data_IF_205299697099
#
_entry.id   IF_205299697099
#
_cell.length_a   1.000
_cell.length_b   1.000
_cell.length_c   1.000
_cell.angle_alpha   90.00
_cell.angle_beta   90.00
_cell.angle_gamma   90.00
#
_symmetry.space_group_name_H-M   'P 1'
#
loop_
_entity.id
_entity.type
_entity.pdbx_description
1 polymer ?
#
# COMPACT_ATOMS: atom_id res chain seq x y z
N UNK A 1 17.76 12.93 12.24
CA UNK A 1 16.94 12.46 10.71
C UNK A 1 17.35 12.95 9.62
N UNK A 2 17.43 12.22 8.85
CA UNK A 2 17.75 12.70 7.05
C UNK A 2 16.72 12.48 6.10
N UNK A 3 16.96 13.11 5.49
CA UNK A 3 16.18 12.83 4.19
C UNK A 3 16.43 12.53 3.03
N UNK A 4 16.11 11.12 2.39
CA UNK A 4 16.57 10.56 1.24
C UNK A 4 15.46 11.01 -0.13
N UNK A 5 16.11 11.43 -0.80
CA UNK A 5 15.02 11.47 -2.20
C UNK A 5 14.67 10.75 -2.78
N UNK A 6 13.76 9.63 -3.11
CA UNK A 6 13.28 8.40 -3.48
C UNK A 6 12.77 8.27 -4.14
N UNK A 7 12.01 8.67 -5.35
CA UNK A 7 11.61 8.36 -6.61
C UNK A 7 11.75 6.98 -7.04
N UNK A 8 10.51 6.96 -7.72
CA UNK A 8 9.73 5.58 -8.39
C UNK A 8 8.29 5.30 -7.78
N UNK A 9 8.05 5.27 -7.35
CA UNK A 9 6.84 4.79 -6.85
C UNK A 9 5.88 6.14 -6.85
N UNK A 10 6.38 7.30 -6.50
CA UNK A 10 6.06 8.78 -6.59
C UNK A 10 7.35 9.63 -7.04
N UNK A 11 6.85 10.27 -7.70
CA UNK A 11 8.09 11.40 -8.15
C UNK A 11 8.61 12.05 -6.86
N UNK A 12 7.79 12.60 -6.12
CA UNK A 12 7.80 13.07 -4.45
C UNK A 12 8.81 12.53 -3.34
N UNK A 13 8.38 10.76 -3.43
CA UNK A 13 8.54 10.15 -2.71
C UNK A 13 9.79 10.28 -1.88
N UNK A 14 9.83 10.35 -0.57
CA UNK A 14 11.45 10.37 0.41
C UNK A 14 11.44 9.33 1.20
N UNK A 15 12.36 8.46 2.05
CA UNK A 15 12.67 7.84 3.13
C UNK A 15 13.40 8.45 3.51
N UNK A 16 12.63 8.31 5.19
CA UNK A 16 13.64 8.61 6.29
C UNK A 16 14.75 8.46 6.98
N UNK A 17 15.70 8.65 7.09
CA UNK A 17 17.15 7.94 7.63
C UNK A 17 17.30 8.30 9.36
N UNK A 18 16.84 7.45 10.37
CA UNK A 18 16.95 7.81 11.74
C UNK A 18 18.22 7.32 12.36
N UNK A 19 18.85 8.02 13.01
CA UNK A 19 19.94 7.69 14.27
C UNK A 19 19.18 7.86 15.33
N UNK A 20 19.92 6.62 16.37
CA UNK A 20 19.60 7.02 17.96
C UNK A 20 20.97 8.04 18.53
N UNK A 21 20.57 9.56 18.81
CA UNK A 21 21.99 10.44 18.79
C UNK A 21 22.02 10.33 20.23
N UNK A 22 21.33 9.54 21.17
CA UNK A 22 21.91 9.36 22.37
C UNK A 22 22.32 8.05 22.65
N UNK A 23 23.19 7.28 21.41
CA UNK A 23 23.41 6.03 21.55
C UNK A 23 25.05 6.42 20.09
N UNK A 24 24.42 6.83 19.09
CA UNK A 24 25.44 7.22 18.15
C UNK A 24 25.03 8.12 16.82
N UNK A 25 25.57 8.82 16.68
CA UNK A 25 25.42 9.29 15.34
C UNK A 25 25.14 8.57 13.75
N UNK A 26 25.67 7.37 13.72
CA UNK A 26 25.44 5.95 13.10
C UNK A 26 23.78 5.54 12.26
N UNK A 27 23.61 5.43 11.22
CA UNK A 27 21.98 4.99 11.07
C UNK A 27 21.29 3.67 11.73
N UNK A 28 20.57 4.00 12.60
CA UNK A 28 19.71 3.24 13.36
C UNK A 28 18.75 2.24 12.51
N UNK A 29 17.48 3.58 11.77
CA UNK A 29 16.65 2.44 10.98
C UNK A 29 16.57 3.45 9.35
N UNK A 30 15.64 3.23 8.67
CA UNK A 30 15.06 3.88 7.59
C UNK A 30 13.80 3.47 7.68
N UNK A 31 12.68 4.75 7.59
CA UNK A 31 11.48 4.34 7.07
C UNK A 31 11.47 4.47 5.71
N UNK A 32 11.11 3.10 5.17
CA UNK A 32 11.30 3.53 3.24
C UNK A 32 10.10 3.52 2.81
N UNK A 33 8.33 3.98 3.25
CA UNK A 33 7.57 4.09 2.89
C UNK A 33 7.41 3.10 1.87
N UNK A 34 7.22 3.51 0.57
CA UNK A 34 6.58 2.71 -0.56
C UNK A 34 7.88 2.94 -1.27
N UNK A 35 9.00 2.87 -0.84
CA UNK A 35 10.43 2.17 -1.79
C UNK A 35 10.41 1.24 -1.74
N UNK A 36 11.17 0.38 -0.84
CA UNK A 36 11.80 -0.70 -0.20
C UNK A 36 10.67 -1.68 0.32
N UNK A 37 10.38 -2.80 0.25
CA UNK A 37 9.79 -3.72 1.10
C UNK A 37 10.40 -4.98 1.78
N UNK A 38 9.83 -6.03 2.76
CA UNK A 38 10.31 -6.74 2.82
C UNK A 38 10.30 -7.70 1.88
N UNK A 39 11.31 -7.93 1.08
CA UNK A 39 11.54 -9.25 0.06
C UNK A 39 10.72 -8.72 -1.27
N UNK A 40 10.38 -7.21 -1.70
CA UNK A 40 9.70 -6.93 -2.33
C UNK A 40 10.22 -5.12 -2.73
N UNK A 41 9.87 -4.66 -3.92
CA UNK A 41 10.22 -3.33 -4.03
C UNK A 41 8.55 -2.51 -4.37
N UNK A 42 8.46 -1.39 -4.42
CA UNK A 42 7.15 -0.41 -4.64
C UNK A 42 7.05 -1.19 -6.36
N UNK A 43 5.67 -0.97 -6.86
CA UNK A 43 5.31 -0.91 -8.13
C UNK A 43 5.84 0.90 -8.65
N UNK A 44 5.86 0.81 -9.94
CA UNK A 44 6.17 2.47 -10.25
C UNK A 44 5.44 2.83 -11.47
N UNK A 45 4.15 2.55 -11.67
CA UNK A 45 3.44 2.76 -12.49
C UNK A 45 2.27 3.36 -11.92
N UNK A 46 1.85 4.13 -10.76
CA UNK A 46 0.99 4.63 -10.08
C UNK A 46 0.71 6.34 -10.06
N UNK A 47 1.63 6.82 -10.62
CA UNK A 47 2.21 8.39 -10.84
C UNK A 47 2.82 8.39 -11.91
N UNK A 48 3.43 7.89 -12.68
CA UNK A 48 3.90 7.71 -13.97
C UNK A 48 4.23 6.77 -14.82
N UNK A 49 4.33 7.25 -16.05
CA UNK A 49 4.63 6.19 -16.53
C UNK A 49 5.55 4.87 -16.39
N UNK A 50 4.93 3.66 -16.35
CA UNK A 50 6.15 2.63 -15.99
C UNK A 50 7.47 2.50 -15.72
N UNK A 51 7.61 2.63 -17.04
CA UNK A 51 9.41 2.37 -17.27
C UNK A 51 10.48 3.47 -16.87
N UNK A 52 9.77 4.80 -16.93
CA UNK A 52 10.52 5.77 -16.32
C UNK A 52 10.20 5.56 -14.42
N UNK A 53 9.47 5.43 -14.17
CA UNK A 53 9.11 4.98 -12.51
C UNK A 53 10.29 3.73 -12.14
N UNK A 54 10.49 3.12 -12.73
CA UNK A 54 11.12 1.71 -12.96
C UNK A 54 12.34 2.23 -12.68
N UNK A 55 12.95 3.20 -13.50
CA UNK A 55 14.11 3.60 -13.67
C UNK A 55 14.64 4.71 -12.46
N UNK A 56 13.47 5.23 -12.02
CA UNK A 56 13.78 6.16 -10.91
C UNK A 56 14.20 5.23 -9.85
N UNK A 57 12.77 4.31 -9.52
CA UNK A 57 12.90 3.32 -8.21
C UNK A 57 14.35 2.81 -8.13
N UNK A 58 14.97 1.93 -9.11
CA UNK A 58 16.16 1.71 -9.13
C UNK A 58 17.44 1.97 -9.02
N UNK A 59 17.52 3.40 -8.76
CA UNK A 59 18.42 4.40 -8.69
C UNK A 59 18.20 4.78 -7.00
N UNK A 60 16.89 4.56 -6.73
CA UNK A 60 16.83 4.93 -5.30
C UNK A 60 16.86 4.03 -4.51
N UNK A 61 16.50 2.92 -5.05
CA UNK A 61 17.44 1.59 -4.36
C UNK A 61 18.50 1.19 -4.33
N UNK A 62 19.49 1.49 -5.22
CA UNK A 62 20.67 1.85 -4.92
C UNK A 62 21.55 2.06 -3.94
N UNK A 63 20.72 3.77 -4.35
CA UNK A 63 21.09 4.85 -2.69
C UNK A 63 20.77 4.17 -1.42
N UNK A 64 19.28 3.72 -1.38
CA UNK A 64 19.04 2.68 -0.26
C UNK A 64 19.82 1.42 0.38
N UNK A 65 20.62 1.15 -0.73
CA UNK A 65 21.91 0.00 -0.35
C UNK A 65 23.28 0.20 -0.15
N UNK A 66 23.35 1.68 -0.41
CA UNK A 66 24.48 1.91 0.12
C UNK A 66 24.53 2.61 2.42
N UNK A 67 23.27 1.90 2.81
CA UNK A 67 23.29 2.22 3.87
C UNK A 67 23.74 0.92 4.53
N UNK A 68 24.65 0.84 5.71
CA UNK A 68 24.76 -0.20 6.15
C UNK A 68 23.91 -1.40 6.53
N UNK A 69 24.53 -2.73 6.61
CA UNK A 69 23.78 -3.68 6.74
C UNK A 69 22.76 -3.71 7.89
N UNK A 70 23.27 -3.62 8.73
CA UNK A 70 22.47 -3.44 10.74
C UNK A 70 21.09 -2.09 10.36
N UNK A 71 21.00 -1.85 9.87
CA UNK A 71 19.99 -0.47 9.72
C UNK A 71 18.73 -0.84 9.17
N UNK A 72 17.92 -1.11 10.34
CA UNK A 72 16.61 -1.19 9.84
C UNK A 72 15.51 -1.14 9.19
N UNK A 73 15.17 -1.70 8.17
CA UNK A 73 14.14 -1.31 7.71
C UNK A 73 12.94 -1.50 7.88
N UNK A 74 11.81 -0.16 7.42
CA UNK A 74 10.72 -0.11 8.18
C UNK A 74 10.13 0.43 6.96
N UNK A 75 8.69 -0.32 6.01
CA UNK A 75 8.56 0.00 5.44
C UNK A 75 7.02 0.66 5.31
N UNK A 76 6.15 1.21 3.77
CA UNK A 76 5.04 2.02 4.67
C UNK A 76 3.72 1.04 4.32
N UNK A 77 3.74 -0.30 3.83
CA UNK A 77 2.84 -0.99 3.66
C UNK A 77 4.03 -2.90 3.60
N UNK A 78 2.91 -3.43 4.10
CA UNK A 78 3.76 -5.17 4.44
C UNK A 78 2.27 -6.17 3.52
N UNK A 79 2.62 -7.59 3.71
CA UNK A 79 1.55 -8.64 3.15
C UNK A 79 0.32 -8.15 2.86
N UNK A 80 -0.23 -8.20 1.80
CA UNK A 80 -1.49 -7.91 1.60
C UNK A 80 -2.21 -6.85 1.10
N UNK A 81 -1.10 -5.74 0.77
CA UNK A 81 -1.44 -4.22 0.05
C UNK A 81 -0.46 -4.82 -1.65
N UNK A 82 -1.67 -3.62 -2.01
CA UNK A 82 -1.77 -3.45 -3.67
C UNK A 82 -0.88 -2.67 -4.37
N UNK A 83 0.11 -2.35 -3.40
CA UNK A 83 1.63 -1.57 -3.79
C UNK A 83 2.53 -1.96 -3.89
N UNK A 84 2.78 -3.65 -3.68
CA UNK A 84 3.31 -4.67 -3.95
C UNK A 84 3.07 -5.50 -4.17
N UNK A 85 4.25 -6.55 -5.05
CA UNK A 85 3.65 -7.82 -5.73
C UNK A 85 3.81 -9.26 -4.84
N UNK A 86 4.52 -9.26 -3.85
CA UNK A 86 5.08 -10.61 -2.81
C UNK A 86 5.34 -10.11 -1.51
N UNK A 87 4.98 -9.02 -0.99
CA UNK A 87 5.43 -8.87 0.26
C UNK A 87 5.11 -9.58 1.29
N UNK A 88 6.32 -9.53 2.37
CA UNK A 88 6.18 -10.36 3.27
C UNK A 88 5.69 -10.16 4.74
N UNK A 89 4.81 -10.95 5.10
CA UNK A 89 4.42 -10.34 6.47
C UNK A 89 4.70 -9.81 7.87
N UNK A 90 6.04 -9.92 7.86
CA UNK A 90 7.10 -9.22 8.63
C UNK A 90 7.22 -7.97 8.82
N UNK A 91 7.26 -7.47 9.71
CA UNK A 91 7.14 -5.86 9.70
C UNK A 91 8.20 -5.24 9.17
N UNK A 92 9.53 -5.57 9.48
CA UNK A 92 10.21 -5.09 9.43
C UNK A 92 11.93 -6.19 8.97
N UNK A 93 12.66 -5.58 8.18
CA UNK A 93 13.82 -6.06 7.77
C UNK A 93 15.43 -5.29 8.28
N UNK A 94 16.34 -5.82 7.46
CA UNK A 94 17.64 -4.76 7.50
C UNK A 94 17.88 -4.74 5.88
N UNK A 95 18.54 -3.78 5.64
CA UNK A 95 19.87 -3.36 4.49
C UNK A 95 20.13 -4.48 4.01
N UNK A 96 20.83 -5.27 4.76
CA UNK A 96 21.97 -5.97 4.56
C UNK A 96 20.77 -7.71 3.97
N UNK A 97 19.84 -7.63 4.78
CA UNK A 97 19.10 -8.89 4.11
C UNK A 97 18.56 -9.03 2.90
N UNK A 98 17.91 -7.62 2.87
CA UNK A 98 17.45 -7.15 1.51
C UNK A 98 18.03 -7.24 0.13
N UNK A 99 19.47 -6.94 0.87
CA UNK A 99 20.79 -6.64 -0.35
C UNK A 99 21.04 -8.01 -0.86
N UNK A 100 20.73 -8.55 0.11
CA UNK A 100 21.74 -10.26 0.19
C UNK A 100 19.82 -11.13 -0.66
N UNK A 101 18.86 -11.18 -0.01
CA UNK A 101 17.86 -12.10 -0.38
C UNK A 101 16.45 -11.40 -1.70
N UNK A 102 16.49 -10.14 -1.22
CA UNK A 102 15.67 -9.46 -1.94
C UNK A 102 15.41 -9.94 -3.30
N UNK A 103 14.68 -10.28 -4.29
CA UNK A 103 14.62 -11.26 -5.68
C UNK A 103 14.64 -9.84 -6.43
N UNK A 104 14.35 -8.57 -6.01
CA UNK A 104 14.00 -7.74 -6.65
C UNK A 104 15.32 -6.81 -6.71
N UNK A 105 16.31 -6.69 -6.07
CA UNK A 105 17.46 -6.48 -5.63
C UNK A 105 18.46 -7.33 -6.43
N UNK A 106 18.32 -9.02 -6.79
CA UNK A 106 19.07 -9.92 -7.50
C UNK A 106 19.24 -9.56 -8.57
N UNK A 107 18.18 -8.71 -9.17
CA UNK A 107 18.95 -8.31 -10.74
C UNK A 107 20.11 -7.95 -11.35
N UNK A 108 20.49 -8.48 -12.24
CA UNK A 108 21.84 -7.68 -12.93
C UNK A 108 22.65 -6.48 -13.36
N UNK A 109 21.36 -5.57 -13.31
CA UNK A 109 21.28 -4.26 -13.66
C UNK A 109 19.62 -3.89 -13.65
N UNK A 110 20.32 -2.56 -14.19
CA UNK A 110 18.94 -1.46 -14.26
C UNK A 110 17.69 -1.89 -15.80
N UNK A 111 18.09 -2.84 -16.83
CA UNK A 111 17.34 -3.06 -18.10
C UNK A 111 16.34 -4.18 -17.42
N UNK A 112 17.19 -5.21 -16.60
CA UNK A 112 16.51 -6.58 -15.96
C UNK A 112 15.65 -5.79 -15.02
N UNK A 113 15.48 -4.75 -14.06
CA UNK A 113 14.86 -4.41 -12.95
C UNK A 113 13.88 -3.70 -13.75
N UNK A 114 13.92 -3.04 -14.37
CA UNK A 114 13.13 -2.23 -15.28
C UNK A 114 12.05 -3.19 -15.87
N UNK A 115 12.06 -3.97 -16.84
CA UNK A 115 11.54 -5.29 -17.54
C UNK A 115 10.85 -6.06 -16.56
N UNK A 116 11.38 -6.22 -15.31
CA UNK A 116 10.59 -7.10 -14.54
C UNK A 116 9.28 -6.01 -13.81
N UNK A 117 10.21 -4.97 -13.09
CA UNK A 117 9.12 -4.04 -12.52
C UNK A 117 8.06 -3.26 -13.17
N UNK A 118 8.08 -3.03 -14.37
CA UNK A 118 7.05 -2.15 -15.35
C UNK A 118 6.60 -3.11 -16.45
N UNK A 119 6.34 -4.71 -16.08
CA UNK A 119 5.18 -5.87 -16.41
C UNK A 119 4.17 -5.94 -15.63
N UNK A 120 4.50 -5.31 -13.89
CA UNK A 120 3.68 -5.96 -13.35
C UNK A 120 2.47 -5.26 -13.33
N UNK A 121 1.34 -5.82 -13.61
CA UNK A 121 -0.53 -5.88 -14.14
C UNK A 121 -1.26 -5.82 -12.92
N UNK A 122 -0.92 -5.69 -11.48
CA UNK A 122 -2.00 -5.81 -10.78
C UNK A 122 -3.15 -4.20 -10.90
N UNK A 123 -4.29 -4.35 -11.22
CA UNK A 123 -4.97 -3.58 -11.44
C UNK A 123 -5.17 -2.57 -10.20
N UNK A 124 -5.26 -1.38 -10.64
CA UNK A 124 -5.56 0.28 -10.13
C UNK A 124 -6.74 -0.05 -9.79
N UNK A 125 -6.67 0.32 -8.21
CA UNK A 125 -8.07 0.46 -7.66
C UNK A 125 -8.59 1.68 -8.17
N UNK A 126 -9.95 2.05 -8.22
CA UNK A 126 -10.70 3.24 -9.09
C UNK A 126 -10.63 4.47 -8.18
N UNK A 127 -11.01 3.88 -6.75
CA UNK A 127 -10.90 5.34 -6.37
C UNK A 127 -9.17 5.75 -5.74
N UNK A 128 -8.06 5.50 -6.20
CA UNK A 128 -6.91 6.17 -5.76
C UNK A 128 -6.62 7.46 -6.85
N UNK A 129 -7.52 8.22 -7.44
CA UNK A 129 -7.26 9.63 -7.90
C UNK A 129 -7.50 10.25 -6.35
N UNK A 130 -9.04 10.02 -6.21
CA UNK A 130 -10.06 10.57 -5.25
C UNK A 130 -9.22 10.97 -3.70
N UNK A 131 -8.54 9.52 -3.67
CA UNK A 131 -7.38 9.20 -2.63
C UNK A 131 -5.82 10.27 -2.70
N UNK A 132 -5.84 10.36 -3.36
CA UNK A 132 -4.69 11.46 -4.04
C UNK A 132 -5.02 12.85 -3.43
N UNK A 133 -6.00 13.26 -4.05
CA UNK A 133 -6.59 14.36 -4.38
C UNK A 133 -7.17 14.82 -2.69
N UNK A 134 -7.67 13.79 -1.95
CA UNK A 134 -7.56 14.06 -0.32
C UNK A 134 -6.25 14.18 0.32
N UNK A 135 -5.29 13.36 0.13
CA UNK A 135 -4.16 13.15 0.48
C UNK A 135 -3.50 14.67 0.13
N UNK A 136 -3.59 15.54 -0.38
CA UNK A 136 -2.99 16.85 -1.26
C UNK A 136 -3.70 17.96 -0.74
N UNK A 137 -4.73 17.53 -0.36
CA UNK A 137 -6.01 18.43 0.35
C UNK A 137 -5.72 18.92 1.81
N UNK A 138 -6.06 19.23 2.54
CA UNK A 138 -6.39 19.80 3.77
C UNK A 138 -6.68 18.79 4.96
N UNK A 139 -6.21 18.35 5.67
CA UNK A 139 -6.12 17.29 6.93
C UNK A 139 -7.81 16.99 7.13
N UNK A 140 -8.38 15.81 6.79
CA UNK A 140 -10.29 15.67 6.77
C UNK A 140 -10.32 15.54 8.20
N UNK A 141 -11.19 16.11 8.87
CA UNK A 141 -12.03 15.72 9.92
C UNK A 141 -12.75 14.18 10.18
N UNK A 142 -12.36 13.65 11.30
CA UNK A 142 -13.40 12.83 11.87
C UNK A 142 -14.53 12.35 10.59
N UNK A 143 -14.99 11.52 10.25
CA UNK A 143 -16.27 11.15 9.59
C UNK A 143 -17.35 11.80 10.77
N UNK A 144 -18.32 11.89 10.01
CA UNK A 144 -19.83 11.90 10.65
C UNK A 144 -20.00 10.60 11.39
N UNK A 145 -20.64 10.44 12.79
CA UNK A 145 -20.76 9.43 13.12
C UNK A 145 -22.00 8.64 12.14
N UNK A 146 -21.69 7.32 12.32
CA UNK A 146 -23.04 6.54 11.69
C UNK A 146 -24.39 6.25 11.66
N UNK A 147 -25.31 6.76 11.27
CA UNK A 147 -27.00 6.81 11.92
C UNK A 147 -27.06 5.83 11.26
N UNK A 148 -28.11 5.04 12.23
CA UNK A 148 -29.02 3.94 12.23
C UNK A 148 -30.21 4.23 11.02
N UNK A 149 -30.60 2.67 10.04
CA UNK A 149 -31.94 3.04 9.18
C UNK A 149 -32.74 1.91 9.23
N UNK A 150 -33.99 2.26 9.34
CA UNK A 150 -34.77 1.14 9.65
C UNK A 150 -34.93 0.28 8.26
N UNK A 151 -35.39 0.88 6.85
CA UNK A 151 -35.04 0.96 5.74
C UNK A 151 -33.63 0.82 5.05
N UNK A 152 -33.64 -0.44 4.18
CA UNK A 152 -32.56 -0.79 3.17
C UNK A 152 -33.11 -0.49 1.98
N UNK A 153 -31.98 0.92 1.50
CA UNK A 153 -32.29 1.21 -0.17
C UNK A 153 -30.94 0.98 -0.96
N UNK A 154 -30.74 0.65 -2.24
CA UNK A 154 -29.63 0.39 -2.39
C UNK A 154 -29.01 2.13 -3.25
N UNK A 155 -27.61 1.95 -2.90
CA UNK A 155 -26.59 1.00 -2.98
C UNK A 155 -26.31 0.64 -1.40
N UNK A 156 -26.72 -0.60 -1.04
CA UNK A 156 -26.61 -1.44 -0.29
C UNK A 156 -24.65 -2.19 -0.12
N UNK A 157 -24.33 -2.09 0.95
CA UNK A 157 -22.54 -2.56 0.76
C UNK A 157 -23.32 -3.74 2.11
N UNK A 158 -23.51 -5.13 1.84
CA UNK A 158 -23.26 -6.01 2.68
C UNK A 158 -21.75 -6.08 3.35
N UNK A 159 -21.97 -6.04 4.74
CA UNK A 159 -20.69 -6.55 5.33
C UNK A 159 -20.73 -7.97 5.45
N UNK A 160 -21.88 -8.80 5.98
CA UNK A 160 -21.49 -9.75 6.66
C UNK A 160 -20.71 -11.19 5.97
N UNK A 161 -20.72 -12.16 6.45
CA UNK A 161 -20.21 -13.29 6.17
C UNK A 161 -20.53 -14.02 4.92
N UNK A 162 -20.15 -14.20 3.84
CA UNK A 162 -20.31 -14.64 2.46
C UNK A 162 -21.61 -16.00 2.36
N UNK A 163 -21.49 -16.88 3.67
CA UNK A 163 -22.83 -17.77 3.95
C UNK A 163 -23.80 -17.59 4.18
N UNK A 164 -24.10 -16.39 5.03
CA UNK A 164 -25.49 -15.76 5.95
C UNK A 164 -25.89 -14.65 4.42
N UNK A 165 -24.34 -13.79 3.34
CA UNK A 165 -25.23 -13.26 2.30
C UNK A 165 -26.17 -14.58 1.28
N UNK A 166 -24.93 -15.53 0.68
CA UNK A 166 -26.03 -16.79 0.02
C UNK A 166 -26.96 -17.25 0.65
N UNK A 167 -27.76 -17.13 2.00
CA UNK A 167 -28.49 -17.91 2.83
C UNK A 167 -29.78 -16.92 2.30
N UNK A 168 -29.76 -15.69 2.19
CA UNK A 168 -30.51 -14.72 2.20
C UNK A 168 -29.62 -13.51 2.11
N UNK A 169 -30.55 -12.72 1.56
CA UNK A 169 -29.80 -11.00 1.15
C UNK A 169 -31.07 -10.04 0.31
N UNK A 170 -30.74 -9.02 0.89
CA UNK A 170 -31.81 -7.68 -0.12
C UNK A 170 -31.22 -7.46 -1.57
N UNK A 171 -32.30 -7.46 -1.95
CA UNK A 171 -32.27 -7.71 -3.63
C UNK A 171 -31.45 -6.24 -3.72
N UNK A 172 -30.06 -6.42 -4.64
CA UNK A 172 -29.45 -5.23 -5.10
C UNK A 172 -28.51 -4.80 -4.19
N UNK A 173 -28.59 -5.35 -2.81
CA UNK A 173 -26.96 -5.65 -2.21
C UNK A 173 -25.90 -5.94 -2.99
N UNK A 174 -24.26 -5.54 -2.79
CA UNK A 174 -23.54 -6.22 -2.83
C UNK A 174 -22.72 -6.44 -1.77
N UNK A 175 -22.20 -7.71 -1.58
CA UNK A 175 -21.17 -8.62 -0.74
C UNK A 175 -19.95 -8.16 -0.80
N UNK A 176 -19.42 -8.14 0.31
CA UNK A 176 -17.80 -7.20 0.73
C UNK A 176 -18.14 -7.93 1.92
N UNK A 177 -17.43 -9.24 2.79
CA UNK A 177 -17.25 -9.63 4.16
C UNK A 177 -16.22 -8.78 4.25
N UNK A 178 -16.63 -8.42 5.43
CA UNK A 178 -15.47 -7.39 6.60
C UNK A 178 -14.30 -8.41 7.30
N UNK A 179 -14.38 -9.42 7.31
CA UNK A 179 -13.63 -10.39 8.25
C UNK A 179 -12.59 -11.30 6.47
N UNK A 180 -12.40 -11.01 5.72
CA UNK A 180 -11.96 -11.30 4.98
C UNK A 180 -10.91 -9.84 4.65
N UNK A 181 -9.87 -10.90 4.15
CA UNK A 181 -8.56 -9.48 4.12
C UNK A 181 -8.76 -8.43 2.55
N UNK A 182 -8.44 -7.69 3.10
CA UNK A 182 -8.38 -6.15 1.72
C UNK A 182 -9.83 -5.95 1.36
N UNK A 183 -10.63 -6.07 2.36
CA UNK A 183 -12.07 -5.05 2.42
C UNK A 183 -11.94 -3.97 2.13
N UNK A 184 -11.18 -3.10 2.34
CA UNK A 184 -11.21 -1.87 1.61
C UNK A 184 -10.98 -1.71 0.01
N UNK A 185 -9.98 -2.79 0.01
CA UNK A 185 -9.63 -2.40 -1.23
C UNK A 185 -10.51 -3.19 -2.44
N UNK A 186 -11.39 -4.39 -1.87
CA UNK A 186 -12.61 -5.18 -2.82
C UNK A 186 -13.55 -4.17 -2.69
N UNK A 187 -14.26 -3.18 -1.66
CA UNK A 187 -15.17 -2.20 -1.87
C UNK A 187 -14.92 -1.10 -2.19
N UNK A 188 -14.00 -0.96 -2.87
CA UNK A 188 -13.49 0.08 -3.62
C UNK A 188 -13.92 -0.43 -4.97
N UNK A 189 -14.00 -1.86 -5.61
CA UNK A 189 -14.03 -1.99 -6.41
C UNK A 189 -15.34 -2.22 -7.05
N UNK A 190 -16.09 -2.15 -6.06
CA UNK A 190 -18.04 -2.11 -6.33
C UNK A 190 -18.54 -1.20 -5.95
N UNK A 191 -18.40 0.09 -5.43
CA UNK A 191 -18.18 1.37 -4.80
C UNK A 191 -17.83 2.14 -6.04
N UNK A 192 -19.09 2.99 -6.43
CA UNK A 192 -18.32 4.14 -6.97
C UNK A 192 -17.78 5.25 -6.40
N UNK A 193 -17.13 6.14 -6.55
CA UNK A 193 -16.30 6.73 -5.65
C UNK A 193 -17.54 8.41 -5.51
N UNK A 194 -18.40 8.22 -5.71
CA UNK A 194 -19.61 9.11 -4.97
C UNK A 194 -20.63 8.53 -4.37
N UNK A 195 -21.03 7.35 -4.71
CA UNK A 195 -21.86 6.15 -3.63
C UNK A 195 -21.31 6.56 -2.17
N UNK A 196 -22.76 6.90 -1.70
CA UNK A 196 -22.89 6.94 0.03
C UNK A 196 -23.42 5.14 0.13
N UNK A 197 -22.87 4.38 0.29
CA UNK A 197 -24.34 2.73 0.63
C UNK A 197 -24.30 3.32 2.00
N UNK A 198 -25.60 2.43 2.12
CA UNK A 198 -25.85 1.65 3.32
C UNK A 198 -24.86 0.01 3.64
N UNK A 199 -24.47 0.94 4.70
CA UNK A 199 -23.47 -0.44 5.34
C UNK A 199 -24.67 -1.60 5.90
N UNK A 200 -25.10 -2.44 5.74
CA UNK A 200 -25.38 -4.08 6.08
C UNK A 200 -24.38 -5.03 6.86
N UNK A 201 -24.39 -4.60 8.40
CA UNK A 201 -23.88 -5.66 9.09
C UNK A 201 -24.48 -6.57 9.79
N UNK A 202 -24.28 -7.64 10.30
CA UNK A 202 -24.61 -8.45 11.11
C UNK A 202 -25.00 -7.65 12.69
N UNK A 203 -25.60 -7.97 13.21
CA UNK A 203 -26.17 -7.19 14.49
C UNK A 203 -24.94 -7.59 15.51
N UNK A 204 -24.60 -6.00 16.00
CA UNK A 204 -23.81 -6.15 17.27
C UNK A 204 -24.40 -7.38 18.68
N UNK A 205 -23.61 -8.48 18.61
CA UNK A 205 -23.48 -9.23 20.02
C UNK A 205 -21.85 -8.96 20.31
#
# INVERSE_FOLDING_TARGET
MRVLHTPGHRPEHCCFVVADRSRSDEPWLVLTGDSLFVGDAARPDLAVEAVNGARELFASLQRLLELPDGVEVFPGHVAGSLCGASMSSKASTTIGFERRFNPMLASSGEHEFVSASALTRSPRPPNLDRIVELNRGRLVAAPTPLEERDELEPPILDIRPAEVFGAGHTAGAINVPLERRGFATRAAFVLLPDESPLIYAATRE
#
